data_IF_277260285649
#
_entry.id   IF_277260285649
#
_cell.length_a   1.000
_cell.length_b   1.000
_cell.length_c   1.000
_cell.angle_alpha   90.00
_cell.angle_beta   90.00
_cell.angle_gamma   90.00
#
_symmetry.space_group_name_H-M   'P 1'
#
loop_
_entity.id
_entity.type
_entity.pdbx_description
1 polymer ?
#
# COMPACT_ATOMS: atom_id res chain seq x y z
N UNK A 1 -19.25 -49.39 22.94
CA UNK A 1 -18.92 -48.61 21.33
C UNK A 1 -19.49 -47.24 20.71
N UNK A 2 -19.88 -46.38 22.15
CA UNK A 2 -19.62 -44.94 21.99
C UNK A 2 -18.51 -44.38 22.68
N UNK A 3 -17.98 -44.88 23.49
CA UNK A 3 -16.93 -44.11 23.96
C UNK A 3 -15.56 -43.78 22.99
N UNK A 4 -15.48 -45.19 22.34
CA UNK A 4 -14.31 -45.27 21.25
C UNK A 4 -14.55 -44.45 20.23
N UNK A 5 -15.70 -43.82 19.89
CA UNK A 5 -16.34 -42.78 18.50
C UNK A 5 -15.61 -41.46 19.46
N UNK A 6 -16.28 -41.37 20.54
CA UNK A 6 -15.81 -39.88 20.84
C UNK A 6 -14.28 -39.82 21.36
N UNK A 7 -13.52 -40.54 21.55
CA UNK A 7 -12.25 -40.34 21.51
C UNK A 7 -11.47 -40.14 19.99
N UNK A 8 -12.12 -40.51 19.16
CA UNK A 8 -11.93 -40.13 17.73
C UNK A 8 -12.68 -38.60 17.17
N UNK A 9 -13.45 -38.55 17.75
CA UNK A 9 -14.03 -37.38 17.40
C UNK A 9 -13.68 -35.54 18.03
N UNK A 10 -12.61 -36.25 19.29
CA UNK A 10 -12.11 -34.94 20.09
C UNK A 10 -10.96 -34.33 19.29
N UNK A 11 -10.21 -35.11 18.21
CA UNK A 11 -8.75 -34.74 18.06
C UNK A 11 -9.16 -33.97 16.57
N UNK A 12 -10.22 -34.44 15.76
CA UNK A 12 -10.99 -33.87 14.67
C UNK A 12 -11.43 -32.58 15.05
N UNK A 13 -12.75 -32.36 16.29
CA UNK A 13 -12.90 -30.80 16.73
C UNK A 13 -12.04 -30.26 16.79
N UNK A 14 -10.89 -30.33 17.62
CA UNK A 14 -9.43 -29.43 17.85
C UNK A 14 -9.19 -29.04 16.46
N UNK A 15 -9.03 -29.97 15.57
CA UNK A 15 -8.34 -29.32 14.12
C UNK A 15 -9.45 -28.38 13.66
N UNK A 16 -10.92 -28.71 13.91
CA UNK A 16 -11.69 -28.15 13.52
C UNK A 16 -11.81 -26.00 13.82
N UNK A 17 -11.78 -26.54 15.53
CA UNK A 17 -11.75 -25.05 15.96
C UNK A 17 -10.39 -24.54 15.84
N UNK A 18 -9.40 -24.64 15.55
CA UNK A 18 -7.97 -24.48 15.32
C UNK A 18 -8.11 -23.66 13.81
N UNK A 19 -8.68 -24.58 12.85
CA UNK A 19 -8.32 -23.80 11.78
C UNK A 19 -9.54 -22.55 11.12
N UNK A 20 -11.06 -22.94 12.21
CA UNK A 20 -11.42 -21.84 12.19
C UNK A 20 -11.35 -20.41 12.87
N UNK A 21 -10.58 -20.69 14.31
CA UNK A 21 -9.39 -19.41 14.79
C UNK A 21 -8.69 -18.52 13.67
N UNK A 22 -8.00 -19.69 13.29
CA UNK A 22 -6.61 -18.54 12.18
C UNK A 22 -7.78 -18.75 10.78
N UNK A 23 -8.36 -19.15 10.68
CA UNK A 23 -9.78 -18.29 9.62
C UNK A 23 -10.51 -17.10 10.03
N UNK A 24 -10.30 -17.23 10.69
CA UNK A 24 -11.06 -15.80 11.52
C UNK A 24 -9.87 -14.95 12.00
N UNK A 25 -8.42 -15.01 12.31
CA UNK A 25 -7.70 -13.91 12.08
C UNK A 25 -6.97 -13.60 10.49
N UNK A 26 -6.68 -14.98 9.49
CA UNK A 26 -6.30 -14.40 8.75
C UNK A 26 -7.85 -13.64 7.86
N UNK A 27 -9.06 -13.44 8.01
CA UNK A 27 -10.15 -12.71 7.43
C UNK A 27 -10.22 -10.88 8.27
N UNK A 28 -9.80 -10.77 9.37
CA UNK A 28 -9.62 -9.42 9.80
C UNK A 28 -8.52 -8.72 9.41
N UNK A 29 -7.10 -9.88 9.09
CA UNK A 29 -6.45 -9.18 8.74
C UNK A 29 -6.31 -8.40 7.39
N UNK A 30 -6.87 -9.11 6.60
CA UNK A 30 -7.48 -8.57 5.13
C UNK A 30 -8.56 -7.65 5.37
N UNK A 31 -9.59 -7.82 6.27
CA UNK A 31 -10.13 -6.57 6.27
C UNK A 31 -9.26 -5.10 6.79
N UNK A 32 -8.76 -5.44 7.87
CA UNK A 32 -7.26 -3.97 7.83
C UNK A 32 -6.81 -3.85 6.81
N UNK A 33 -6.16 -4.49 6.00
CA UNK A 33 -5.52 -4.31 4.99
C UNK A 33 -6.30 -3.47 3.62
N UNK A 34 -7.26 -4.08 3.59
CA UNK A 34 -8.56 -3.47 2.41
C UNK A 34 -8.94 -2.20 2.51
N UNK A 35 -9.43 -1.82 4.17
CA UNK A 35 -9.33 -0.39 4.63
C UNK A 35 -8.16 0.18 4.54
N UNK A 36 -7.50 -0.35 4.74
CA UNK A 36 -5.51 0.41 4.44
C UNK A 36 -5.71 1.20 3.17
N UNK A 37 -5.67 0.53 1.76
CA UNK A 37 -5.94 0.59 0.66
C UNK A 37 -7.14 1.82 0.59
N UNK A 38 -8.52 1.44 0.75
CA UNK A 38 -9.15 2.48 0.34
C UNK A 38 -8.73 3.62 1.04
N UNK A 39 -8.69 3.99 2.00
CA UNK A 39 -7.50 5.11 2.58
C UNK A 39 -6.64 5.60 1.71
N UNK A 40 -5.74 4.97 1.17
CA UNK A 40 -4.54 5.51 0.24
C UNK A 40 -5.28 5.84 -0.82
N UNK A 41 -6.56 5.13 -1.70
CA UNK A 41 -7.06 5.53 -2.95
C UNK A 41 -7.79 6.92 -2.70
N UNK A 42 -8.18 7.47 -1.66
CA UNK A 42 -8.71 8.40 -1.54
C UNK A 42 -7.87 9.86 -1.67
N UNK A 43 -6.67 9.46 -1.17
CA UNK A 43 -5.24 9.82 -1.56
C UNK A 43 -4.76 10.29 -3.12
N UNK A 44 -5.17 8.93 -3.60
CA UNK A 44 -4.62 8.54 -5.17
C UNK A 44 -4.67 9.93 -5.92
N UNK A 45 -5.60 10.69 -5.81
CA UNK A 45 -5.76 11.78 -6.70
C UNK A 45 -4.86 12.73 -6.32
N UNK A 46 -4.70 12.87 -5.06
CA UNK A 46 -3.80 14.23 -5.17
C UNK A 46 -2.02 13.75 -5.49
N UNK A 47 -1.67 12.62 -5.33
CA UNK A 47 -0.27 12.22 -5.57
C UNK A 47 -0.06 12.18 -7.03
N UNK A 48 -1.02 11.83 -7.99
CA UNK A 48 -1.37 11.86 -9.32
C UNK A 48 -1.16 13.19 -10.27
N UNK A 49 -2.05 14.01 -8.93
CA UNK A 49 -1.13 15.76 -9.57
C UNK A 49 -0.24 16.06 -9.25
N UNK A 50 -0.24 15.78 -8.04
CA UNK A 50 1.87 15.93 -7.52
C UNK A 50 2.98 15.82 -8.67
N UNK A 51 2.81 14.57 -9.45
CA UNK A 51 3.43 13.85 -10.09
C UNK A 51 3.31 14.43 -11.62
N UNK A 52 1.98 14.77 -12.07
CA UNK A 52 2.22 15.90 -13.19
C UNK A 52 2.27 17.27 -12.70
N UNK A 53 2.17 17.93 -11.89
CA UNK A 53 3.38 18.89 -11.59
C UNK A 53 4.18 18.89 -11.65
N UNK A 54 5.25 17.68 -10.60
CA UNK A 54 6.76 17.56 -10.98
C UNK A 54 7.19 17.80 -12.50
N UNK A 55 6.46 16.41 -13.15
CA UNK A 55 6.75 16.33 -14.52
C UNK A 55 6.84 18.26 -15.06
N UNK A 56 5.68 18.43 -15.09
CA UNK A 56 5.75 19.97 -15.94
C UNK A 56 6.95 20.77 -15.81
N UNK A 57 7.07 20.48 -14.19
CA UNK A 57 8.22 21.60 -13.50
C UNK A 57 9.38 21.16 -14.59
N UNK A 58 9.77 19.98 -14.42
CA UNK A 58 11.07 19.45 -15.05
C UNK A 58 10.49 19.90 -16.85
N UNK A 59 9.32 19.76 -17.34
CA UNK A 59 9.53 20.32 -18.87
C UNK A 59 9.76 21.74 -18.74
N UNK A 60 9.20 22.33 -17.90
CA UNK A 60 9.77 23.75 -18.08
C UNK A 60 11.13 24.33 -17.58
N UNK A 61 11.23 23.51 -17.06
CA UNK A 61 13.09 23.75 -16.61
C UNK A 61 14.07 23.44 -17.99
N UNK A 62 13.94 22.20 -18.25
CA UNK A 62 14.52 21.87 -19.61
C UNK A 62 13.96 22.68 -20.95
N UNK A 63 12.77 23.60 -20.91
CA UNK A 63 12.88 24.47 -21.97
C UNK A 63 13.90 25.80 -21.61
N UNK A 64 14.56 25.59 -20.60
CA UNK A 64 15.00 26.77 -20.04
C UNK A 64 14.30 28.07 -18.79
N UNK A 65 12.96 27.46 -19.12
CA UNK A 65 11.68 28.74 -18.92
C UNK A 65 10.99 28.22 -17.23
N UNK A 66 12.23 27.64 -16.53
CA UNK A 66 12.00 27.68 -15.38
C UNK A 66 11.71 28.54 -14.25
N UNK A 67 12.30 29.71 -14.70
CA UNK A 67 12.15 31.62 -14.11
C UNK A 67 10.96 31.87 -14.25
N UNK A 68 10.25 31.30 -15.17
CA UNK A 68 8.23 31.82 -15.27
C UNK A 68 7.67 31.30 -14.29
N UNK A 69 8.11 30.10 -13.66
CA UNK A 69 7.17 29.73 -12.10
C UNK A 69 7.61 30.38 -11.08
N UNK A 70 9.05 29.85 -10.83
CA UNK A 70 10.42 30.48 -9.09
C UNK A 70 10.17 31.92 -9.41
N UNK A 71 10.50 32.51 -10.39
CA UNK A 71 10.49 33.86 -10.51
C UNK A 71 11.59 33.64 -10.70
N UNK A 72 12.50 35.38 -11.43
CA UNK A 72 13.64 36.02 -11.82
C UNK A 72 14.98 35.86 -10.35
N UNK A 73 14.37 35.91 -9.17
CA UNK A 73 15.06 35.65 -8.23
C UNK A 73 15.67 34.20 -7.29
N UNK A 74 14.77 33.05 -8.53
CA UNK A 74 15.64 32.20 -8.22
C UNK A 74 16.92 31.80 -9.12
N UNK A 75 18.08 32.55 -8.52
CA UNK A 75 19.49 32.71 -8.75
C UNK A 75 19.75 31.43 -8.31
N UNK A 76 19.95 30.42 -9.25
CA UNK A 76 20.96 29.29 -9.38
C UNK A 76 20.32 28.18 -8.27
N UNK A 77 19.49 27.00 -8.79
CA UNK A 77 19.81 26.00 -9.04
C UNK A 77 19.89 24.94 -7.29
N UNK A 78 19.18 25.68 -6.43
CA UNK A 78 19.00 24.70 -5.11
C UNK A 78 17.58 24.44 -4.54
N UNK A 79 17.28 25.98 -4.04
CA UNK A 79 15.63 25.56 -3.38
C UNK A 79 14.90 24.72 -4.19
N UNK A 80 14.70 25.48 -5.79
CA UNK A 80 13.37 25.13 -6.75
C UNK A 80 13.03 23.49 -6.97
N UNK A 81 15.03 23.00 -7.08
CA UNK A 81 14.90 21.51 -7.15
C UNK A 81 14.91 20.74 -5.99
N UNK A 82 15.59 20.97 -4.45
CA UNK A 82 14.79 20.59 -3.71
C UNK A 82 13.38 20.31 -2.94
N UNK A 83 12.64 21.29 -3.48
CA UNK A 83 10.69 21.00 -3.52
C UNK A 83 10.29 20.28 -4.10
N UNK A 84 11.14 20.35 -5.22
CA UNK A 84 10.43 19.10 -6.22
C UNK A 84 11.31 17.66 -6.04
N UNK A 85 12.48 17.82 -5.71
CA UNK A 85 12.72 16.37 -5.11
C UNK A 85 12.51 15.41 -3.82
N UNK A 86 11.45 17.10 -2.99
CA UNK A 86 11.13 16.32 -1.27
C UNK A 86 9.54 15.82 -1.96
N UNK A 87 8.61 16.72 -2.83
CA UNK A 87 7.89 16.67 -3.72
C UNK A 87 7.40 14.81 -4.37
N UNK A 88 8.47 14.54 -4.94
CA UNK A 88 9.05 13.09 -5.33
C UNK A 88 9.25 12.16 -4.62
N UNK A 89 10.09 12.31 -3.24
CA UNK A 89 10.15 11.03 -2.56
C UNK A 89 8.57 10.93 -1.62
N UNK A 90 7.93 11.89 -1.62
CA UNK A 90 6.58 11.84 -1.06
C UNK A 90 5.99 11.07 -1.45
N UNK A 91 5.79 10.65 -3.03
CA UNK A 91 5.24 10.15 -4.44
C UNK A 91 5.60 8.84 -3.91
N UNK A 92 7.22 8.45 -3.86
CA UNK A 92 7.57 7.40 -4.18
C UNK A 92 7.23 6.69 -2.11
N UNK A 93 7.60 6.98 -1.45
CA UNK A 93 6.80 6.67 -0.42
C UNK A 93 5.45 6.21 -0.54
N UNK A 94 4.43 7.05 -1.05
CA UNK A 94 3.04 6.93 -1.09
C UNK A 94 2.53 5.32 -2.07
N UNK A 95 3.63 5.44 -3.26
CA UNK A 95 3.60 3.89 -3.80
C UNK A 95 3.88 2.90 -3.26
N UNK A 96 5.02 2.93 -2.79
CA UNK A 96 5.92 2.02 -1.63
C UNK A 96 4.63 1.98 -0.68
N UNK A 97 3.94 2.10 0.41
CA UNK A 97 3.01 1.68 1.40
C UNK A 97 1.89 1.01 0.30
N UNK A 98 1.59 1.67 -0.66
CA UNK A 98 0.55 1.35 -1.61
C UNK A 98 0.90 -0.52 -1.82
N UNK A 99 1.96 -0.66 -2.52
CA UNK A 99 3.03 -2.19 -3.15
C UNK A 99 3.07 -2.87 -1.47
N UNK A 100 3.31 -2.60 -0.73
CA UNK A 100 3.55 -3.21 0.70
C UNK A 100 1.98 -3.78 0.78
N UNK A 101 0.77 -3.13 0.89
CA UNK A 101 0.11 -3.24 1.44
C UNK A 101 -0.81 -4.34 0.50
N UNK A 102 -0.53 -4.24 -0.66
CA UNK A 102 -0.83 -5.14 -2.15
C UNK A 102 -0.11 -6.78 -1.85
N UNK A 103 1.30 -6.43 -1.50
CA UNK A 103 2.38 -7.74 -1.06
C UNK A 103 1.61 -8.73 -0.26
N UNK A 104 1.19 -7.93 0.85
CA UNK A 104 0.66 -8.17 2.02
C UNK A 104 -0.75 -9.20 2.22
N UNK A 105 -1.78 -7.94 1.00
CA UNK A 105 -3.12 -8.62 0.44
C UNK A 105 -2.87 -10.04 0.04
N UNK A 106 -1.87 -10.03 -0.89
CA UNK A 106 -2.03 -11.25 -1.89
C UNK A 106 -1.50 -12.05 -1.38
N UNK A 107 -0.72 -12.31 -0.45
CA UNK A 107 0.17 -13.20 0.81
C UNK A 107 -0.76 -13.98 1.29
N UNK A 108 -1.68 -13.45 2.19
CA UNK A 108 -2.82 -13.86 2.82
C UNK A 108 -3.86 -14.15 1.85
N UNK A 109 -4.10 -13.97 0.84
CA UNK A 109 -5.19 -14.85 0.01
C UNK A 109 -4.70 -15.62 -0.78
N UNK A 110 -3.39 -16.21 -0.88
CA UNK A 110 -2.79 -17.15 -1.33
C UNK A 110 -2.37 -18.32 0.43
N UNK A 111 -2.26 -18.10 1.13
CA UNK A 111 -2.26 -18.07 2.46
C UNK A 111 -3.89 -19.02 3.00
N UNK A 112 -4.58 -17.94 2.37
CA UNK A 112 -6.10 -18.54 2.95
C UNK A 112 -6.33 -19.97 1.36
N UNK A 113 -6.14 -19.73 0.46
CA UNK A 113 -6.26 -20.96 -0.61
C UNK A 113 -5.31 -22.49 -0.85
N UNK A 114 -4.29 -22.36 0.06
CA UNK A 114 -3.87 -23.22 0.76
C UNK A 114 -3.94 -24.13 2.02
N UNK A 115 -5.18 -23.32 2.38
CA UNK A 115 -5.75 -24.03 3.98
C UNK A 115 -7.27 -24.67 2.89
N UNK A 116 -7.50 -24.75 2.35
CA UNK A 116 -8.72 -25.06 1.73
C UNK A 116 -8.33 -27.03 1.14
#
# INVERSE_FOLDING_TARGET
>A
MSSAHLEEQRPVQAQIDQASEHLGELERDLLEIDRGLETLDEKRSHYQLLEDICGSLDELNDLGAGELFWGQQADGTTLSADQVQAARARIEDFHSEIAQLQEKRQSLLEGLKDGQ
#
